data_IF_649580768030
#
_entry.id   IF_649580768030
#
_cell.length_a   1.000
_cell.length_b   1.000
_cell.length_c   1.000
_cell.angle_alpha   90.00
_cell.angle_beta   90.00
_cell.angle_gamma   90.00
#
_symmetry.space_group_name_H-M   'P 1'
#
loop_
_entity.id
_entity.type
_entity.pdbx_description
1 polymer ?
#
# COMPACT_ATOMS: atom_id res chain seq x y z
N UNK A 1 -37.00 30.26 7.09
CA UNK A 1 -35.25 30.67 7.46
C UNK A 1 -34.61 29.88 8.53
N UNK A 2 -35.42 28.86 9.73
CA UNK A 2 -34.97 27.92 9.96
C UNK A 2 -34.63 25.99 9.31
N UNK A 3 -35.49 25.99 8.94
CA UNK A 3 -35.76 24.85 7.69
C UNK A 3 -34.03 24.27 7.09
N UNK A 4 -33.35 26.18 6.39
CA UNK A 4 -32.41 26.28 5.55
C UNK A 4 -31.45 25.96 6.52
N UNK A 5 -31.29 26.26 7.60
CA UNK A 5 -30.31 26.22 8.33
C UNK A 5 -29.92 25.05 9.08
N UNK A 6 -30.94 23.95 9.17
CA UNK A 6 -31.30 22.82 9.74
C UNK A 6 -30.13 22.26 8.76
N UNK A 7 -30.98 22.46 7.12
CA UNK A 7 -30.23 21.14 6.08
C UNK A 7 -29.05 21.65 5.60
N UNK A 8 -28.25 23.13 5.72
CA UNK A 8 -26.49 23.48 6.13
C UNK A 8 -26.10 22.64 7.15
N UNK A 9 -26.90 23.30 8.57
CA UNK A 9 -25.97 21.91 9.25
C UNK A 9 -25.96 20.76 9.31
N UNK A 10 -26.91 20.10 8.84
CA UNK A 10 -26.63 18.46 8.67
C UNK A 10 -25.51 18.13 7.22
N UNK A 11 -25.84 19.57 6.36
CA UNK A 11 -24.66 19.18 5.03
C UNK A 11 -23.65 19.31 5.30
N UNK A 12 -23.31 20.29 6.06
CA UNK A 12 -21.65 20.90 7.35
C UNK A 12 -21.44 20.10 7.92
N UNK A 13 -22.53 18.86 8.61
CA UNK A 13 -21.86 18.23 9.55
C UNK A 13 -21.63 16.48 8.66
N UNK A 14 -22.24 16.40 7.56
CA UNK A 14 -21.95 15.39 6.57
C UNK A 14 -21.16 15.44 6.09
N UNK A 15 -20.38 16.41 4.99
CA UNK A 15 -19.70 16.45 4.37
C UNK A 15 -18.12 16.75 5.56
N UNK A 16 -18.03 16.74 6.89
CA UNK A 16 -17.12 16.92 7.94
C UNK A 16 -16.60 15.79 8.09
N UNK A 17 -18.23 14.77 8.03
CA UNK A 17 -17.05 12.93 8.56
C UNK A 17 -17.01 12.19 7.33
N UNK A 18 -17.41 12.54 6.66
CA UNK A 18 -16.61 12.21 5.30
C UNK A 18 -14.93 12.33 4.77
N UNK A 19 -14.53 13.17 5.26
CA UNK A 19 -13.18 14.00 4.74
C UNK A 19 -11.62 13.20 5.78
N UNK A 20 -12.37 12.61 6.98
CA UNK A 20 -11.43 12.57 8.33
C UNK A 20 -10.81 11.42 8.64
N UNK A 21 -11.02 10.13 7.62
CA UNK A 21 -10.63 9.21 7.76
C UNK A 21 -8.97 9.05 7.63
N UNK A 22 -8.65 9.86 7.09
CA UNK A 22 -6.80 9.40 6.59
C UNK A 22 -6.10 9.95 7.59
N UNK A 23 -6.30 11.14 8.70
CA UNK A 23 -5.38 11.19 9.71
C UNK A 23 -6.01 10.36 11.38
N UNK A 24 -7.07 9.70 11.82
CA UNK A 24 -7.53 8.87 12.75
C UNK A 24 -6.12 8.79 13.95
N UNK A 25 -5.50 8.07 13.21
CA UNK A 25 -4.13 6.97 13.56
C UNK A 25 -3.33 7.44 13.48
N UNK A 26 -2.66 9.01 12.72
CA UNK A 26 -1.39 9.75 12.64
C UNK A 26 -0.98 9.79 11.89
N UNK A 27 0.76 10.30 11.05
CA UNK A 27 1.00 10.56 10.26
C UNK A 27 0.84 9.78 8.32
N UNK A 28 0.21 8.78 8.79
CA UNK A 28 -0.06 8.81 7.44
C UNK A 28 -1.83 7.73 7.91
N UNK A 29 -2.26 7.73 6.01
CA UNK A 29 -3.45 6.73 5.45
C UNK A 29 -3.05 5.57 5.99
N UNK A 30 -4.40 4.43 5.06
CA UNK A 30 -4.31 3.50 5.64
C UNK A 30 -3.55 2.31 4.30
N UNK A 31 -3.53 1.65 4.70
CA UNK A 31 -2.27 0.74 3.86
C UNK A 31 -3.36 0.33 2.18
N UNK A 32 -2.87 0.43 1.03
CA UNK A 32 -3.54 -0.17 0.18
C UNK A 32 -3.41 -1.68 0.12
N UNK A 33 -3.82 -2.46 -0.52
CA UNK A 33 -3.68 -3.81 -0.75
C UNK A 33 -2.54 -4.29 -1.38
N UNK A 34 -1.93 -4.94 -1.21
CA UNK A 34 -0.49 -5.86 -1.54
C UNK A 34 -1.07 -5.86 -3.14
N UNK A 35 -0.40 -5.71 -4.07
CA UNK A 35 -0.39 -5.69 -5.67
C UNK A 35 0.18 -7.25 -5.80
N UNK A 36 -0.02 -7.46 -6.93
CA UNK A 36 0.02 -9.07 -7.51
C UNK A 36 2.01 -9.14 -7.11
N UNK A 37 2.63 -10.20 -6.97
CA UNK A 37 3.68 -10.82 -7.09
C UNK A 37 4.07 -10.22 -7.91
N UNK A 38 5.43 -9.80 -8.35
CA UNK A 38 6.71 -9.56 -9.38
C UNK A 38 6.21 -10.98 -10.14
N UNK A 39 6.07 -12.45 -9.81
CA UNK A 39 6.69 -13.72 -10.12
C UNK A 39 5.49 -14.29 -9.80
N UNK A 40 4.83 -15.21 -10.43
CA UNK A 40 4.06 -16.41 -9.99
C UNK A 40 4.63 -17.42 -9.02
N UNK A 41 6.44 -17.54 -9.13
CA UNK A 41 6.82 -18.90 -8.60
C UNK A 41 8.30 -18.44 -8.88
N UNK A 42 9.39 -19.17 -7.95
CA UNK A 42 10.36 -19.34 -7.90
C UNK A 42 11.03 -18.31 -6.66
N UNK A 43 10.24 -17.55 -6.16
CA UNK A 43 10.33 -16.10 -5.51
C UNK A 43 10.02 -14.98 -6.16
N UNK A 44 9.65 -14.43 -5.74
CA UNK A 44 9.37 -12.60 -5.97
C UNK A 44 9.14 -11.54 -4.71
N UNK A 45 8.44 -10.51 -5.55
CA UNK A 45 8.54 -9.16 -4.19
C UNK A 45 6.55 -9.31 -4.59
N UNK A 46 5.81 -9.00 -3.81
CA UNK A 46 4.74 -7.65 -3.85
C UNK A 46 5.02 -6.19 -2.78
N UNK A 47 4.27 -5.10 -3.37
CA UNK A 47 4.22 -3.93 -2.88
C UNK A 47 2.99 -3.72 -2.45
N UNK A 48 3.09 -2.56 -1.08
CA UNK A 48 1.84 -1.76 -1.21
C UNK A 48 2.47 -0.72 -1.02
N UNK A 49 1.08 0.41 -1.11
CA UNK A 49 1.67 1.98 -0.52
C UNK A 49 0.33 2.74 0.49
N UNK A 50 0.76 3.41 1.29
CA UNK A 50 0.26 4.41 1.54
C UNK A 50 0.27 5.67 1.88
N UNK A 51 -0.97 6.54 1.81
CA UNK A 51 -0.57 7.96 1.92
C UNK A 51 -0.06 8.63 3.25
N UNK A 52 0.92 9.51 2.92
CA UNK A 52 1.16 10.50 3.97
C UNK A 52 0.28 11.39 3.83
N UNK A 53 -0.12 11.54 5.32
CA UNK A 53 -1.87 12.56 5.77
C UNK A 53 -0.74 13.53 6.24
N UNK A 54 0.46 14.03 6.91
CA UNK A 54 1.30 15.13 7.23
C UNK A 54 2.38 15.18 6.92
N UNK A 55 2.58 15.31 5.31
CA UNK A 55 4.52 15.55 5.31
C UNK A 55 4.97 17.02 5.69
N UNK A 56 6.19 16.86 5.91
CA UNK A 56 6.91 17.50 6.25
C UNK A 56 7.56 19.22 5.22
N UNK A 57 7.21 20.23 5.22
CA UNK A 57 8.00 20.91 4.37
C UNK A 57 9.19 21.59 4.68
N UNK A 58 10.09 21.48 4.42
CA UNK A 58 11.38 22.05 5.29
C UNK A 58 11.76 21.71 6.82
N UNK A 59 10.97 20.49 6.97
CA UNK A 59 11.38 19.97 8.13
C UNK A 59 10.28 20.36 8.90
N UNK A 60 9.17 21.37 8.68
CA UNK A 60 7.77 21.92 9.36
C UNK A 60 6.52 20.77 9.06
N UNK A 61 6.18 20.25 9.85
CA UNK A 61 4.90 19.64 9.84
C UNK A 61 3.94 20.51 9.19
N UNK A 62 3.34 20.39 8.38
CA UNK A 62 2.31 20.84 7.75
C UNK A 62 0.73 19.94 8.36
N UNK A 63 -0.06 21.22 8.55
CA UNK A 63 -1.38 20.88 8.96
C UNK A 63 -1.99 19.69 7.78
N UNK A 64 -2.56 18.44 8.48
CA UNK A 64 -3.12 17.47 7.33
C UNK A 64 -4.58 18.15 6.46
N UNK A 65 -5.00 18.99 7.31
CA UNK A 65 -6.20 19.07 6.54
C UNK A 65 -6.10 19.90 5.23
N UNK A 66 -4.70 20.83 5.27
CA UNK A 66 -4.09 21.66 3.98
C UNK A 66 -3.02 20.83 3.08
N UNK A 67 -2.78 19.55 3.91
CA UNK A 67 -1.73 18.43 3.00
C UNK A 67 -2.62 17.38 1.81
N UNK A 68 -3.86 17.18 2.43
CA UNK A 68 -4.83 16.23 2.09
C UNK A 68 -5.18 16.91 0.10
N UNK A 69 -4.59 17.72 -0.38
CA UNK A 69 -5.35 18.04 -1.58
C UNK A 69 -3.64 18.83 -2.35
N UNK A 70 -2.27 18.21 -1.75
CA UNK A 70 -0.84 18.67 -2.24
C UNK A 70 -0.43 17.16 -2.43
N UNK A 71 -0.16 16.66 -3.45
CA UNK A 71 1.04 15.83 -3.91
C UNK A 71 0.62 14.44 -3.25
N UNK A 72 0.16 13.64 -3.62
CA UNK A 72 0.53 12.16 -3.14
C UNK A 72 1.74 11.94 -2.72
N UNK A 73 2.12 12.07 -1.63
CA UNK A 73 2.99 11.57 -1.23
C UNK A 73 3.00 10.02 -0.21
N UNK A 74 3.68 8.95 -1.01
CA UNK A 74 3.40 7.61 -0.95
C UNK A 74 4.56 7.35 -0.34
N UNK A 75 3.99 6.00 0.92
CA UNK A 75 5.21 5.34 1.54
C UNK A 75 4.83 3.80 0.72
N UNK A 76 6.11 3.10 0.46
CA UNK A 76 6.21 1.91 -0.33
C UNK A 76 6.33 1.04 0.62
N UNK A 77 5.89 -0.04 0.74
CA UNK A 77 6.57 -1.63 1.72
C UNK A 77 6.81 -2.77 0.26
N UNK A 78 7.87 -3.48 1.10
CA UNK A 78 8.39 -4.41 0.04
C UNK A 78 8.30 -5.85 1.01
N UNK A 79 7.74 -6.56 0.58
CA UNK A 79 7.27 -8.15 1.09
C UNK A 79 7.38 -9.13 -0.41
N UNK A 80 8.32 -10.18 0.57
CA UNK A 80 8.98 -11.93 -0.48
C UNK A 80 7.12 -12.31 -0.47
N UNK A 81 7.55 -12.79 -1.71
CA UNK A 81 5.80 -13.68 -2.03
C UNK A 81 6.13 -14.90 -3.71
N UNK A 82 5.46 -15.99 -3.25
CA UNK A 82 5.40 -16.96 -4.27
C UNK A 82 6.62 -18.14 -4.11
N UNK A 83 7.05 -18.52 -2.68
CA UNK A 83 7.91 -19.58 -2.59
C UNK A 83 7.76 -21.01 -3.77
N UNK A 84 6.73 -21.06 -4.41
CA UNK A 84 6.51 -22.00 -5.13
C UNK A 84 7.45 -22.74 -6.06
N UNK A 85 8.07 -23.46 -6.55
CA UNK A 85 8.95 -24.49 -7.52
C UNK A 85 8.28 -25.59 -8.30
N UNK A 86 8.38 -25.34 -9.60
CA UNK A 86 8.05 -26.73 -10.18
C UNK A 86 9.01 -27.93 -10.47
N UNK A 87 8.68 -28.72 -10.59
CA UNK A 87 9.50 -30.18 -11.06
C UNK A 87 10.15 -30.92 -9.95
N UNK A 88 9.55 -29.86 -8.60
CA UNK A 88 9.81 -31.02 -7.14
C UNK A 88 11.30 -29.87 -6.53
N UNK A 89 11.90 -28.90 -7.59
CA UNK A 89 12.66 -28.35 -7.11
C UNK A 89 12.53 -27.41 -5.15
N UNK A 90 13.48 -27.51 -4.33
CA UNK A 90 13.40 -26.63 -3.51
C UNK A 90 13.63 -25.23 -3.19
N UNK A 91 12.79 -24.61 -2.70
CA UNK A 91 12.85 -23.33 -2.40
C UNK A 91 13.63 -22.73 -1.24
N UNK A 92 14.82 -22.28 -1.24
CA UNK A 92 15.82 -21.66 -0.29
C UNK A 92 15.52 -19.79 -0.29
N UNK A 93 14.94 -19.49 0.75
CA UNK A 93 15.36 -18.25 0.90
C UNK A 93 16.49 -17.79 0.54
N UNK A 94 16.14 -16.56 0.12
CA UNK A 94 17.09 -15.84 -0.60
C UNK A 94 18.03 -15.97 -1.43
N UNK A 95 17.76 -17.61 -2.54
CA UNK A 95 18.73 -18.27 -3.32
C UNK A 95 17.82 -18.10 -4.14
N UNK A 96 16.31 -18.34 -4.03
CA UNK A 96 15.00 -19.11 -4.91
C UNK A 96 14.93 -20.37 -5.02
N UNK A 97 14.74 -20.90 -6.21
CA UNK A 97 14.24 -22.20 -6.19
C UNK A 97 15.69 -22.88 -6.63
N UNK A 98 16.21 -24.18 -6.28
CA UNK A 98 17.15 -25.16 -6.43
C UNK A 98 16.61 -25.75 -7.39
N UNK A 99 16.52 -26.07 -8.80
CA UNK A 99 16.87 -26.77 -9.72
C UNK A 99 17.45 -28.06 -9.66
N UNK A 100 16.62 -29.28 -10.25
CA UNK A 100 17.13 -30.56 -9.83
C UNK A 100 17.44 -30.82 -11.45
N UNK A 101 18.60 -31.35 -12.13
CA UNK A 101 19.23 -31.63 -13.29
C UNK A 101 18.38 -31.88 -14.50
N UNK A 102 18.24 -30.59 -15.41
CA UNK A 102 17.56 -30.85 -16.74
C UNK A 102 16.41 -29.92 -16.49
N UNK A 103 16.39 -29.15 -15.38
CA UNK A 103 15.29 -28.08 -15.45
C UNK A 103 16.11 -26.58 -14.97
N UNK A 104 15.69 -25.65 -15.58
CA UNK A 104 16.36 -24.19 -15.51
C UNK A 104 15.44 -23.33 -14.93
N UNK A 105 16.06 -21.92 -15.11
CA UNK A 105 15.01 -20.89 -14.93
C UNK A 105 14.42 -20.80 -13.41
N UNK A 106 14.04 -19.37 -13.38
CA UNK A 106 13.28 -19.21 -11.90
C UNK A 106 12.44 -20.19 -11.16
N UNK A 107 11.53 -20.95 -12.10
CA UNK A 107 10.87 -21.43 -11.57
C UNK A 107 11.07 -23.22 -11.80
N UNK A 108 12.11 -23.42 -11.96
CA UNK A 108 13.08 -24.83 -12.61
C UNK A 108 11.66 -25.38 -13.64
N UNK A 109 11.17 -24.96 -14.66
CA UNK A 109 10.41 -25.54 -15.31
C UNK A 109 10.67 -25.85 -17.05
N UNK A 110 11.53 -25.80 -17.69
CA UNK A 110 13.11 -25.94 -18.54
C UNK A 110 13.83 -25.30 -18.60
#
# INVERSE_FOLDING_TARGET
MYWLLITTILIHVHVKLFFVDCCTNGEYGIWNPWENCSQSCGGGTHRRWRSVCCPTVNGVWVDCLAAYNKTEKFIFEYGPCSETCDNGALFISGTGCVCSPGYTGRCCSI
#
